data_IF_867719025758
#
_entry.id   IF_867719025758
#
_cell.length_a   1.000
_cell.length_b   1.000
_cell.length_c   1.000
_cell.angle_alpha   90.00
_cell.angle_beta   90.00
_cell.angle_gamma   90.00
#
_symmetry.space_group_name_H-M   'P 1'
#
loop_
_entity.id
_entity.type
_entity.pdbx_description
1 polymer ?
#
# COMPACT_ATOMS: atom_id res chain seq x y z
N UNK A 1 -3.63 16.06 2.35
CA UNK A 1 -3.70 14.37 1.55
C UNK A 1 -3.15 13.50 2.17
N UNK A 2 -3.67 11.91 2.43
CA UNK A 2 -3.31 10.98 3.51
C UNK A 2 -1.61 11.03 3.14
N UNK A 3 -0.86 10.64 4.18
CA UNK A 3 0.94 10.29 3.88
C UNK A 3 0.90 8.95 3.24
N UNK A 4 1.80 8.27 2.38
CA UNK A 4 2.10 7.37 2.46
C UNK A 4 1.68 6.35 3.62
N UNK A 5 0.82 5.54 3.74
CA UNK A 5 0.60 4.30 4.93
C UNK A 5 1.92 2.89 5.08
N UNK A 6 2.76 3.45 5.50
CA UNK A 6 4.03 2.62 5.55
C UNK A 6 3.59 1.15 6.57
N UNK A 7 3.50 0.51 6.02
CA UNK A 7 3.65 -1.07 6.96
C UNK A 7 4.91 -1.54 7.90
N UNK A 8 4.73 -2.60 8.83
CA UNK A 8 6.15 -3.47 9.22
C UNK A 8 7.00 -3.44 8.17
N UNK A 9 6.50 -4.03 7.54
CA UNK A 9 7.27 -4.93 6.46
C UNK A 9 7.88 -4.41 5.68
N UNK A 10 7.17 -3.11 5.13
CA UNK A 10 7.73 -2.31 3.81
C UNK A 10 9.16 -1.74 4.91
N UNK A 11 9.00 -0.99 5.96
CA UNK A 11 9.90 -0.52 6.52
C UNK A 11 11.38 -1.33 7.00
N UNK A 12 11.08 -2.57 7.45
CA UNK A 12 11.55 -3.91 7.83
C UNK A 12 12.82 -3.91 6.76
N UNK A 13 11.97 -4.10 5.38
CA UNK A 13 12.56 -4.60 4.18
C UNK A 13 13.46 -3.21 3.73
N UNK A 14 12.93 -1.91 3.39
CA UNK A 14 13.74 -0.38 3.43
C UNK A 14 14.70 -0.48 4.47
N UNK A 15 15.06 -0.83 5.61
CA UNK A 15 15.81 -1.04 6.54
C UNK A 15 16.50 -2.35 5.96
N UNK A 16 16.70 -3.35 5.94
CA UNK A 16 17.33 -4.38 5.52
C UNK A 16 18.78 -3.86 4.22
N UNK A 17 17.47 -3.61 3.44
CA UNK A 17 18.10 -3.86 1.49
C UNK A 17 18.35 -1.90 1.73
N UNK A 18 18.63 -1.42 2.57
CA UNK A 18 19.46 -0.16 2.83
C UNK A 18 21.21 0.22 2.68
N UNK A 19 21.09 -1.40 3.23
CA UNK A 19 22.51 -1.51 3.46
C UNK A 19 23.00 -2.31 2.22
N UNK A 20 24.27 -2.36 1.18
CA UNK A 20 24.83 -2.37 0.58
C UNK A 20 24.70 -4.29 0.61
N UNK A 21 25.05 -4.64 1.87
CA UNK A 21 25.57 -6.00 1.53
C UNK A 21 24.60 -6.86 1.46
N UNK A 22 22.72 -6.74 1.76
CA UNK A 22 21.52 -7.35 1.70
C UNK A 22 21.41 -6.89 0.45
N UNK A 23 21.13 -5.83 -0.49
CA UNK A 23 20.87 -5.58 -1.78
C UNK A 23 21.91 -6.08 -2.50
N UNK A 24 22.91 -6.53 -2.32
CA UNK A 24 23.94 -7.93 -3.30
C UNK A 24 23.42 -8.89 -3.12
N UNK A 25 22.73 -9.73 -1.79
CA UNK A 25 22.08 -10.91 -1.27
C UNK A 25 20.97 -11.09 -2.16
N UNK A 26 20.51 -10.08 -2.46
CA UNK A 26 18.84 -10.30 -2.90
C UNK A 26 19.02 -9.66 -4.87
N UNK A 27 20.46 -9.40 -5.17
CA UNK A 27 20.43 -9.03 -6.72
C UNK A 27 21.02 -10.92 -6.94
N UNK A 28 22.04 -11.15 -6.22
CA UNK A 28 22.14 -12.68 -6.41
C UNK A 28 21.30 -13.62 -6.10
N UNK A 29 20.05 -13.63 -5.42
CA UNK A 29 18.81 -14.32 -5.14
C UNK A 29 18.57 -14.42 -6.64
N UNK A 30 18.52 -13.17 -7.30
CA UNK A 30 17.72 -12.98 -8.46
C UNK A 30 18.67 -13.19 -9.89
N UNK A 31 20.05 -13.37 -10.07
CA UNK A 31 20.94 -13.61 -10.65
C UNK A 31 21.73 -14.20 -10.35
N UNK A 32 21.74 -15.43 -9.96
CA UNK A 32 23.16 -16.37 -9.38
C UNK A 32 23.84 -16.63 -10.43
N UNK A 33 23.82 -16.42 -11.72
CA UNK A 33 24.83 -16.63 -12.67
C UNK A 33 26.17 -15.29 -12.24
N UNK A 34 25.66 -14.63 -11.89
CA UNK A 34 26.73 -12.93 -12.03
C UNK A 34 27.65 -13.38 -10.58
N UNK A 35 28.20 -14.05 -10.79
CA UNK A 35 29.18 -14.34 -9.51
C UNK A 35 30.44 -13.69 -9.38
N UNK A 36 30.89 -12.92 -10.17
CA UNK A 36 32.05 -11.84 -9.70
C UNK A 36 31.34 -10.56 -9.61
N UNK A 37 30.01 -10.42 -9.18
CA UNK A 37 29.98 -8.88 -9.04
C UNK A 37 30.37 -8.16 -7.34
N UNK A 38 30.83 -7.16 -7.23
CA UNK A 38 31.63 -6.71 -6.29
C UNK A 38 30.45 -5.63 -5.47
N UNK A 39 30.48 -4.94 -4.29
CA UNK A 39 29.94 -4.07 -3.85
C UNK A 39 29.92 -2.54 -4.38
N UNK A 40 31.19 -2.17 -5.15
CA UNK A 40 31.41 -0.87 -5.75
C UNK A 40 30.51 -1.38 -7.05
N UNK A 41 29.99 -2.27 -7.98
CA UNK A 41 29.18 -2.53 -8.71
C UNK A 41 28.19 -1.59 -8.45
N UNK A 42 26.99 -2.14 -7.45
CA UNK A 42 25.96 -1.04 -6.95
C UNK A 42 25.98 0.00 -6.43
N UNK A 43 25.14 0.45 -7.02
CA UNK A 43 24.69 1.75 -6.36
C UNK A 43 23.42 2.00 -6.27
N UNK A 44 23.32 2.43 -5.15
CA UNK A 44 21.69 2.70 -4.58
C UNK A 44 20.95 3.68 -5.43
N UNK A 45 19.89 4.02 -5.96
CA UNK A 45 18.96 4.74 -6.64
C UNK A 45 16.98 4.84 -6.48
N UNK A 46 17.36 4.51 -4.77
CA UNK A 46 16.11 4.51 -4.36
C UNK A 46 15.90 5.73 -4.18
N UNK A 47 14.29 6.29 -4.63
CA UNK A 47 13.76 7.47 -4.51
C UNK A 47 13.82 8.43 -3.20
N UNK A 48 14.42 8.32 -2.17
CA UNK A 48 14.70 8.98 -1.57
C UNK A 48 14.02 10.49 -1.38
N UNK A 49 12.64 10.89 -0.72
CA UNK A 49 12.40 12.63 -0.71
C UNK A 49 12.35 13.13 0.55
N UNK A 50 12.70 13.75 0.90
CA UNK A 50 13.61 14.35 2.46
C UNK A 50 12.48 15.28 2.86
N UNK A 51 11.87 16.00 1.34
CA UNK A 51 11.18 16.82 1.23
C UNK A 51 9.65 17.47 0.74
N UNK A 52 9.14 16.54 0.17
CA UNK A 52 7.97 16.53 -0.98
C UNK A 52 7.04 15.16 -0.52
N UNK A 53 5.88 15.20 -0.22
CA UNK A 53 5.26 14.28 -0.27
C UNK A 53 4.95 13.69 -1.64
N UNK A 54 5.46 12.98 -2.05
CA UNK A 54 5.70 12.22 -3.59
C UNK A 54 5.99 10.50 -3.39
N UNK A 55 5.21 10.16 -4.30
CA UNK A 55 5.71 8.34 -4.51
C UNK A 55 7.29 8.46 -4.90
N UNK A 56 7.57 7.44 -3.51
CA UNK A 56 8.79 6.65 -3.73
C UNK A 56 8.65 5.01 -3.25
N UNK A 57 10.08 4.52 -4.13
CA UNK A 57 10.37 3.33 -4.19
C UNK A 57 10.76 2.65 -2.97
N UNK A 58 10.50 1.48 -2.60
CA UNK A 58 10.89 0.67 -1.49
C UNK A 58 12.41 0.61 -1.76
N UNK A 59 12.91 -0.47 -2.87
CA UNK A 59 14.30 -0.35 -2.85
C UNK A 59 14.65 0.08 -4.44
N UNK A 60 15.38 0.81 -4.69
CA UNK A 60 16.41 1.35 -5.88
C UNK A 60 17.34 1.10 -6.22
N UNK A 61 18.06 0.07 -7.11
CA UNK A 61 19.49 0.27 -7.25
C UNK A 61 19.95 -0.05 -8.64
N UNK A 62 21.03 -0.02 -8.83
CA UNK A 62 21.62 -0.13 -10.36
C UNK A 62 22.63 -0.84 -10.14
N UNK A 63 23.08 -1.50 -10.93
CA UNK A 63 24.16 -2.68 -11.29
C UNK A 63 24.99 -2.61 -12.55
N UNK A 64 26.26 -1.90 -12.24
CA UNK A 64 26.91 -1.32 -13.04
C UNK A 64 26.74 -0.57 -14.14
N UNK A 65 26.81 -0.31 -15.28
CA UNK A 65 26.04 0.62 -16.33
C UNK A 65 25.32 0.09 -16.60
N UNK A 66 24.40 -1.32 -16.68
CA UNK A 66 23.60 -2.70 -17.24
C UNK A 66 22.30 -2.75 -17.10
N UNK A 67 22.20 -2.61 -15.52
CA UNK A 67 20.65 -3.00 -14.84
C UNK A 67 20.07 -1.71 -14.01
N UNK A 68 18.64 -1.51 -13.95
CA UNK A 68 18.46 -0.69 -13.12
C UNK A 68 17.48 -1.79 -12.69
N UNK A 69 17.19 -2.23 -10.89
CA UNK A 69 15.94 -2.87 -10.63
C UNK A 69 15.68 -2.37 -9.46
N UNK A 70 14.02 -1.83 -9.48
CA UNK A 70 13.01 -1.30 -8.49
C UNK A 70 12.05 -2.67 -8.23
N UNK A 71 12.53 -2.91 -6.70
CA UNK A 71 11.84 -3.85 -5.81
C UNK A 71 10.90 -3.37 -4.96
N UNK A 72 9.48 -3.43 -4.84
CA UNK A 72 8.76 -3.20 -3.72
C UNK A 72 8.62 -4.46 -3.02
N UNK A 73 8.49 -4.21 -1.39
CA UNK A 73 7.44 -4.76 -0.59
C UNK A 73 6.08 -4.43 -0.50
N UNK A 74 4.98 -5.78 -0.81
CA UNK A 74 3.77 -5.19 -0.44
C UNK A 74 3.33 -6.64 -0.04
N UNK A 75 2.28 -6.24 1.66
CA UNK A 75 2.14 -7.92 2.16
C UNK A 75 0.39 -7.39 1.65
N UNK A 76 -0.03 -5.99 1.29
CA UNK A 76 -1.49 -6.65 0.80
C UNK A 76 -1.49 -6.38 -0.96
N UNK A 77 -2.45 -7.47 -1.48
CA UNK A 77 -2.03 -7.28 -3.08
C UNK A 77 -2.74 -6.22 -3.58
N UNK A 78 -2.28 -5.13 -4.58
CA UNK A 78 -2.65 -3.95 -5.43
C UNK A 78 -2.58 -4.39 -6.59
N UNK A 79 -3.27 -4.43 -7.97
CA UNK A 79 -4.01 -4.33 -9.22
C UNK A 79 -2.75 -3.15 -9.59
N UNK A 80 -2.42 -1.76 -9.18
CA UNK A 80 -2.21 -0.96 -9.22
C UNK A 80 -0.54 -0.71 -8.79
N UNK A 81 -0.01 -1.65 -8.91
CA UNK A 81 1.43 -2.03 -8.54
C UNK A 81 2.13 -1.53 -10.28
N UNK A 82 1.64 -1.68 -11.30
CA UNK A 82 2.30 -2.05 -12.88
C UNK A 82 2.72 -0.16 -13.17
N UNK A 83 1.43 0.75 -12.82
CA UNK A 83 1.07 2.03 -12.36
C UNK A 83 2.64 2.30 -11.93
N UNK A 84 2.17 2.47 -10.55
CA UNK A 84 3.61 2.71 -9.48
C UNK A 84 4.74 2.45 -10.15
N UNK A 85 5.17 1.28 -10.37
CA UNK A 85 6.81 1.16 -11.29
C UNK A 85 6.66 1.86 -12.36
N UNK A 86 5.92 1.91 -13.33
CA UNK A 86 6.11 3.26 -14.10
C UNK A 86 6.48 4.21 -13.75
N UNK A 87 5.81 4.64 -12.76
CA UNK A 87 6.20 6.12 -12.40
C UNK A 87 7.77 6.34 -11.24
N UNK A 88 7.84 5.69 -10.66
CA UNK A 88 9.59 4.99 -10.36
C UNK A 88 10.66 5.13 -11.53
N UNK A 89 10.65 4.18 -12.41
CA UNK A 89 11.13 4.14 -13.35
C UNK A 89 11.47 5.20 -14.18
N UNK A 90 10.23 5.83 -14.72
CA UNK A 90 10.11 7.21 -15.22
C UNK A 90 11.53 8.69 -14.54
N UNK A 91 10.92 8.13 -13.28
CA UNK A 91 11.97 8.76 -12.63
C UNK A 91 13.11 8.64 -11.92
N UNK A 92 13.27 7.52 -12.21
CA UNK A 92 15.02 6.63 -12.21
C UNK A 92 15.10 7.39 -13.35
N UNK A 93 14.89 6.70 -14.17
CA UNK A 93 15.63 7.30 -15.75
C UNK A 93 15.64 8.76 -16.11
N UNK A 94 14.89 9.73 -15.67
CA UNK A 94 14.80 11.41 -15.60
C UNK A 94 16.53 11.68 -15.10
N UNK A 95 16.56 11.07 -13.89
CA UNK A 95 17.81 11.33 -12.83
C UNK A 95 19.00 10.87 -13.31
N UNK A 96 19.41 9.65 -14.41
CA UNK A 96 20.31 8.93 -14.64
C UNK A 96 20.45 10.13 -15.67
N UNK A 97 19.43 10.09 -16.94
CA UNK A 97 19.84 11.40 -18.09
C UNK A 97 20.33 12.51 -17.39
N UNK A 98 19.78 12.75 -16.48
CA UNK A 98 20.55 14.29 -15.95
C UNK A 98 21.92 14.21 -15.57
N UNK A 99 22.26 12.72 -14.75
CA UNK A 99 23.60 12.58 -14.53
C UNK A 99 24.72 12.60 -15.13
N UNK A 100 24.21 11.42 -16.17
CA UNK A 100 24.76 11.25 -17.54
C UNK A 100 25.34 12.33 -18.07
N UNK A 101 24.31 13.37 -18.58
CA UNK A 101 24.06 14.05 -19.37
C UNK A 101 23.60 14.08 -20.82
N UNK A 102 22.88 12.89 -20.81
CA UNK A 102 21.95 12.09 -21.87
C UNK A 102 21.52 13.04 -22.77
N UNK A 103 21.40 13.40 -23.92
CA UNK A 103 20.78 14.40 -25.15
C UNK A 103 19.70 13.66 -25.87
N UNK A 104 18.53 13.46 -25.15
CA UNK A 104 17.21 12.98 -26.16
C UNK A 104 17.16 12.99 -27.10
N UNK A 105 17.31 14.81 -27.38
CA UNK A 105 17.19 15.55 -29.10
C UNK A 105 18.19 15.38 -29.94
N UNK A 106 19.12 14.71 -29.67
CA UNK A 106 20.01 14.57 -30.74
C UNK A 106 19.67 12.59 -31.48
N UNK A 107 20.22 12.88 -32.41
CA UNK A 107 19.97 11.84 -33.36
C UNK A 107 20.75 10.67 -33.25
N UNK A 108 21.35 10.45 -32.98
CA UNK A 108 22.10 9.39 -32.42
C UNK A 108 21.50 8.63 -30.99
N UNK A 109 21.61 7.72 -30.98
CA UNK A 109 20.26 6.45 -30.13
C UNK A 109 21.38 6.75 -29.21
N UNK A 110 20.39 6.89 -27.83
CA UNK A 110 20.82 7.08 -26.79
C UNK A 110 21.17 5.42 -25.81
N UNK A 111 21.85 5.14 -25.22
CA UNK A 111 21.80 3.53 -24.48
C UNK A 111 21.32 4.13 -22.93
N UNK A 112 20.33 3.42 -22.45
CA UNK A 112 20.09 3.26 -20.76
C UNK A 112 19.96 1.67 -20.50
N UNK A 113 20.25 1.84 -19.06
CA UNK A 113 20.36 0.17 -18.11
C UNK A 113 18.86 -0.05 -18.72
N UNK A 114 19.15 -1.60 -18.59
CA UNK A 114 17.92 -2.29 -18.65
C UNK A 114 16.82 -2.08 -17.19
N UNK A 115 15.94 -1.68 -17.23
CA UNK A 115 15.16 -2.23 -16.12
C UNK A 115 14.51 -3.84 -15.55
N UNK A 116 14.59 -3.93 -14.29
CA UNK A 116 13.82 -5.19 -13.99
C UNK A 116 13.27 -4.57 -12.84
N UNK A 117 11.71 -5.12 -12.80
CA UNK A 117 10.87 -4.49 -11.46
C UNK A 117 10.23 -5.44 -10.74
N UNK A 118 9.96 -5.63 -9.81
CA UNK A 118 10.11 -6.60 -8.68
C UNK A 118 8.60 -6.20 -7.52
N UNK A 119 8.10 -7.16 -7.43
CA UNK A 119 7.11 -6.77 -6.15
C UNK A 119 7.44 -8.24 -5.18
N UNK A 120 8.13 -8.28 -4.27
CA UNK A 120 8.26 -8.99 -3.11
C UNK A 120 6.61 -9.09 -2.25
N UNK A 121 5.63 -10.35 -2.64
CA UNK A 121 4.82 -10.01 -2.12
C UNK A 121 4.25 -11.48 -0.61
N UNK A 122 4.38 -10.87 0.21
CA UNK A 122 4.01 -11.51 1.45
C UNK A 122 2.51 -11.50 2.17
N UNK A 123 1.88 -11.26 1.12
CA UNK A 123 0.27 -11.18 1.67
C UNK A 123 0.11 -12.87 1.87
N UNK A 124 -1.32 -13.11 2.06
CA UNK A 124 -2.00 -14.58 2.18
C UNK A 124 -2.89 -14.63 0.87
N UNK A 125 -3.60 -13.68 -0.25
CA UNK A 125 -4.66 -13.93 -0.82
C UNK A 125 -3.78 -13.91 -1.97
N UNK A 126 -4.19 -15.08 -3.39
CA UNK A 126 -3.18 -14.80 -4.15
C UNK A 126 -3.42 -14.21 -5.32
N UNK A 127 -1.83 -14.29 -5.85
CA UNK A 127 -1.61 -13.34 -6.77
C UNK A 127 -0.46 -13.69 -8.02
N UNK A 128 -0.78 -13.26 -9.37
CA UNK A 128 -0.48 -13.26 -10.19
C UNK A 128 1.03 -13.53 -10.07
N UNK A 129 1.78 -14.10 -10.75
CA UNK A 129 3.42 -14.07 -11.30
C UNK A 129 3.75 -13.12 -11.90
N UNK A 130 2.88 -12.37 -12.45
CA UNK A 130 3.40 -11.12 -13.50
C UNK A 130 2.30 -10.59 -13.69
N UNK A 131 2.82 -8.88 -12.97
CA UNK A 131 1.60 -8.17 -13.47
C UNK A 131 1.77 -7.56 -14.30
N UNK A 132 1.01 -6.29 -15.52
CA UNK A 132 1.23 -5.91 -16.67
C UNK A 132 0.44 -4.66 -16.47
N UNK A 133 1.38 -3.64 -16.77
CA UNK A 133 0.38 -2.41 -17.18
C UNK A 133 -1.14 -2.72 -18.14
N UNK A 134 -0.60 -3.67 -19.09
CA UNK A 134 -1.65 -3.37 -20.19
C UNK A 134 -3.09 -3.72 -18.97
N UNK A 135 -3.30 -4.69 -18.33
CA UNK A 135 -4.26 -5.00 -17.65
C UNK A 135 -5.07 -4.01 -16.81
N UNK A 136 -4.87 -2.69 -16.44
CA UNK A 136 -4.69 -1.54 -16.29
C UNK A 136 -5.85 -0.70 -17.25
N UNK A 137 -5.84 -1.23 -18.81
CA UNK A 137 -6.08 -0.24 -19.90
C UNK A 137 -7.85 -0.56 -20.46
N UNK A 138 -8.32 0.29 -20.19
CA UNK A 138 -9.73 0.37 -21.24
C UNK A 138 -9.82 0.25 -22.59
N UNK A 139 -8.85 -0.96 -23.09
CA UNK A 139 -8.88 -1.09 -24.61
C UNK A 139 -6.99 -1.26 -24.72
N UNK A 140 -7.09 -1.62 -26.52
CA UNK A 140 -5.47 -1.40 -26.62
C UNK A 140 -4.53 -0.36 -25.95
N UNK A 141 -3.53 -0.69 -25.92
CA UNK A 141 -2.18 0.73 -25.15
C UNK A 141 -1.31 0.46 -26.17
N UNK A 142 -0.43 1.46 -26.15
CA UNK A 142 1.15 1.27 -26.81
C UNK A 142 2.23 1.25 -25.52
N UNK A 143 1.94 1.61 -24.41
CA UNK A 143 2.78 1.10 -23.14
C UNK A 143 2.84 0.09 -22.76
N UNK A 144 4.18 -0.74 -22.62
CA UNK A 144 4.90 -2.09 -22.46
C UNK A 144 5.24 -2.14 -21.16
N UNK A 145 5.31 -2.23 -19.93
CA UNK A 145 5.58 -2.43 -18.60
C UNK A 145 5.37 -3.96 -17.77
N UNK A 146 5.98 -4.63 -17.69
CA UNK A 146 5.94 -6.05 -16.71
C UNK A 146 6.64 -5.51 -15.16
N UNK A 147 6.02 -6.52 -14.10
CA UNK A 147 6.60 -6.56 -13.05
C UNK A 147 6.60 -7.89 -12.37
N UNK A 148 7.73 -8.75 -11.91
CA UNK A 148 7.22 -10.01 -11.53
C UNK A 148 7.27 -9.78 -9.88
N UNK A 149 6.16 -11.13 -9.51
CA UNK A 149 5.82 -11.33 -8.62
C UNK A 149 6.81 -12.41 -7.44
N UNK A 150 7.63 -11.73 -6.40
CA UNK A 150 7.89 -13.14 -5.95
C UNK A 150 7.53 -13.47 -4.72
N UNK A 151 7.20 -14.37 -4.14
CA UNK A 151 6.27 -15.11 -3.13
C UNK A 151 7.48 -15.85 -2.17
N UNK A 152 9.07 -16.80 -2.55
CA UNK A 152 9.40 -17.28 -1.89
C UNK A 152 11.06 -17.02 -2.78
N UNK A 153 12.35 -17.09 -1.98
CA UNK A 153 12.98 -17.56 -2.82
C UNK A 153 13.78 -18.87 -2.63
N UNK A 154 15.22 -18.83 -3.15
CA UNK A 154 15.69 -20.07 -2.58
C UNK A 154 16.47 -20.35 -0.99
N UNK A 155 15.65 -22.09 -1.17
CA UNK A 155 15.88 -22.14 0.72
C UNK A 155 17.45 -21.27 1.21
N UNK A 156 17.04 -20.75 2.16
CA UNK A 156 18.08 -19.67 3.22
C UNK A 156 18.90 -18.66 1.97
N UNK A 157 18.49 -18.33 1.63
CA UNK A 157 18.92 -17.05 0.38
C UNK A 157 18.14 -15.75 1.38
N UNK A 158 18.61 -14.56 1.00
CA UNK A 158 18.20 -13.47 1.69
C UNK A 158 16.29 -13.28 1.25
N UNK A 159 15.64 -13.55 0.15
CA UNK A 159 14.63 -13.21 -0.12
C UNK A 159 13.95 -14.39 0.66
N UNK A 160 13.76 -15.39 0.94
CA UNK A 160 13.91 -16.75 1.15
C UNK A 160 13.65 -16.12 2.97
N UNK A 161 14.43 -15.72 3.48
CA UNK A 161 14.38 -15.24 5.08
C UNK A 161 13.85 -14.38 5.18
N UNK A 162 13.75 -13.05 4.62
CA UNK A 162 12.71 -11.96 4.60
C UNK A 162 11.07 -12.01 4.12
N UNK A 163 11.06 -13.33 3.62
CA UNK A 163 9.28 -13.70 3.44
C UNK A 163 9.31 -14.04 4.88
N UNK A 164 10.30 -15.49 5.25
CA UNK A 164 10.38 -16.35 6.62
C UNK A 164 10.04 -15.22 7.39
N UNK A 165 10.43 -14.10 7.96
CA UNK A 165 10.71 -12.96 8.91
C UNK A 165 9.51 -12.89 8.98
N UNK A 166 8.72 -11.93 7.68
CA UNK A 166 7.31 -11.66 7.32
C UNK A 166 6.14 -12.48 7.58
N UNK A 167 6.61 -13.46 7.52
CA UNK A 167 5.46 -15.13 7.78
C UNK A 167 4.90 -15.20 9.38
N UNK A 168 6.49 -14.87 9.73
CA UNK A 168 6.66 -15.36 11.40
C UNK A 168 6.13 -14.17 12.40
N UNK A 169 6.51 -13.26 11.75
CA UNK A 169 6.02 -11.39 12.21
C UNK A 169 3.75 -11.50 12.30
N UNK A 170 3.69 -12.39 11.05
CA UNK A 170 2.27 -12.31 10.88
C UNK A 170 1.43 -13.60 11.76
N UNK A 171 2.51 -14.70 12.11
CA UNK A 171 2.08 -15.32 13.05
C UNK A 171 1.80 -14.99 14.09
N UNK A 172 3.08 -14.23 14.77
CA UNK A 172 2.88 -13.64 15.99
C UNK A 172 1.57 -12.29 16.45
N UNK A 173 1.36 -11.63 15.40
CA UNK A 173 0.42 -10.87 15.62
C UNK A 173 -0.98 -11.67 15.39
N UNK A 174 -0.87 -12.11 14.98
CA UNK A 174 -2.64 -13.22 14.83
C UNK A 174 -2.67 -14.12 16.09
N UNK A 175 -1.51 -14.22 16.98
CA UNK A 175 -1.75 -14.88 18.24
C UNK A 175 -1.65 -13.61 19.54
N UNK A 176 -0.68 -12.68 19.35
CA UNK A 176 -0.75 -11.79 20.58
C UNK A 176 -1.09 -10.48 20.01
N UNK A 177 -1.67 -10.31 19.21
CA UNK A 177 -2.25 -8.92 18.56
C UNK A 177 -0.82 -7.92 18.29
N UNK A 178 -1.14 -6.77 17.73
CA UNK A 178 -0.25 -5.72 18.19
C UNK A 178 0.53 -5.44 19.00
N UNK A 179 0.79 -6.17 19.74
CA UNK A 179 1.76 -6.01 21.14
C UNK A 179 3.26 -6.20 20.86
N UNK A 180 3.67 -5.72 22.20
CA UNK A 180 5.53 -5.13 22.15
C UNK A 180 6.11 -7.15 22.56
N UNK A 181 4.83 -7.90 22.92
CA UNK A 181 5.27 -9.34 23.15
C UNK A 181 5.16 -10.05 21.20
N UNK A 182 4.61 -9.52 20.78
CA UNK A 182 4.38 -10.14 19.67
C UNK A 182 5.89 -9.86 18.70
N UNK A 183 6.12 -8.59 18.67
CA UNK A 183 7.48 -8.22 18.34
C UNK A 183 8.74 -8.96 18.99
N UNK A 184 8.69 -9.01 20.55
CA UNK A 184 9.66 -9.70 20.77
C UNK A 184 9.55 -11.55 20.79
N UNK A 185 8.58 -11.72 20.46
CA UNK A 185 8.26 -13.30 19.90
C UNK A 185 8.91 -13.32 18.65
N UNK A 186 8.43 -12.69 17.64
CA UNK A 186 9.23 -12.64 16.21
C UNK A 186 10.38 -12.54 16.81
N UNK A 187 11.37 -11.77 16.92
CA UNK A 187 12.54 -11.59 16.86
C UNK A 187 13.24 -12.57 17.71
N UNK A 188 13.06 -13.23 18.13
CA UNK A 188 12.80 -14.48 19.67
C UNK A 188 13.00 -15.64 18.15
N UNK A 189 12.00 -15.90 17.76
CA UNK A 189 11.43 -16.89 17.18
C UNK A 189 12.61 -17.15 15.66
N UNK A 190 12.73 -16.03 14.80
CA UNK A 190 13.49 -15.36 13.90
C UNK A 190 15.08 -16.03 14.35
N UNK A 191 15.66 -15.76 14.98
CA UNK A 191 16.80 -15.60 15.73
C UNK A 191 17.08 -17.40 15.98
N UNK A 192 16.30 -18.06 16.53
CA UNK A 192 16.35 -19.51 17.01
C UNK A 192 15.78 -20.13 15.75
N UNK A 193 14.98 -19.82 14.76
CA UNK A 193 14.86 -20.58 13.43
C UNK A 193 16.20 -20.12 12.52
N UNK A 194 17.31 -19.54 12.53
CA UNK A 194 18.53 -19.14 11.34
C UNK A 194 17.50 -18.13 10.67
N UNK A 195 16.50 -16.98 10.75
CA UNK A 195 16.06 -16.33 9.68
C UNK A 195 16.96 -15.04 10.11
N UNK A 196 17.25 -14.18 9.34
CA UNK A 196 17.65 -12.85 8.84
C UNK A 196 18.98 -12.51 10.38
N UNK A 197 19.44 -13.59 11.18
CA UNK A 197 20.02 -13.64 11.82
C UNK A 197 21.54 -12.47 12.10
N UNK A 198 21.99 -12.20 11.28
CA UNK A 198 23.27 -11.39 11.22
C UNK A 198 22.69 -10.13 11.19
N UNK A 199 21.55 -9.56 10.19
CA UNK A 199 20.90 -8.52 10.54
C UNK A 199 20.42 -8.13 11.85
N UNK A 200 19.65 -9.00 12.66
CA UNK A 200 18.29 -9.06 13.60
C UNK A 200 19.73 -9.16 15.00
N UNK A 201 20.93 -9.70 14.89
CA UNK A 201 21.91 -9.41 16.02
C UNK A 201 22.96 -8.09 16.23
N UNK A 202 22.88 -7.73 14.58
CA UNK A 202 23.62 -6.17 14.57
C UNK A 202 22.54 -5.10 15.19
N UNK A 203 21.10 -5.27 14.10
CA UNK A 203 20.33 -4.16 14.49
C UNK A 203 18.94 -4.33 15.09
N UNK A 204 19.15 -5.12 16.27
CA UNK A 204 17.77 -5.61 16.72
C UNK A 204 17.27 -4.92 17.69
N UNK A 205 17.75 -3.29 17.81
CA UNK A 205 17.42 -2.53 18.82
C UNK A 205 16.85 -1.41 17.62
N UNK A 206 17.24 -1.30 16.52
CA UNK A 206 16.30 -0.17 15.63
C UNK A 206 15.44 -1.02 15.41
N UNK A 207 15.55 -2.39 14.50
CA UNK A 207 14.35 -3.44 14.01
C UNK A 207 13.23 -3.17 15.24
N UNK A 208 13.58 -3.43 16.66
CA UNK A 208 12.28 -3.15 17.77
C UNK A 208 11.89 -1.76 17.33
N UNK A 209 12.61 -0.78 17.43
CA UNK A 209 11.82 0.34 17.55
C UNK A 209 11.20 0.64 16.21
N UNK A 210 11.37 0.55 14.94
CA UNK A 210 10.55 0.69 13.87
C UNK A 210 9.40 -0.18 14.02
N UNK A 211 9.42 -1.89 14.45
CA UNK A 211 7.81 -1.93 14.33
C UNK A 211 7.00 -1.77 15.40
N UNK A 212 7.45 -1.57 17.08
CA UNK A 212 6.97 -0.86 17.76
C UNK A 212 5.99 0.78 17.80
N UNK A 213 6.88 2.09 16.50
CA UNK A 213 6.27 2.99 16.46
C UNK A 213 4.95 2.73 15.58
N UNK A 214 5.54 1.78 14.68
CA UNK A 214 4.58 1.47 13.34
C UNK A 214 3.17 0.55 14.26
N UNK A 215 3.40 -0.29 14.64
CA UNK A 215 2.41 -1.20 15.83
C UNK A 215 1.36 0.10 16.49
N UNK A 216 2.23 1.21 16.87
CA UNK A 216 1.35 1.98 17.58
C UNK A 216 0.89 2.96 16.74
N UNK A 217 1.11 3.27 15.78
CA UNK A 217 0.42 4.08 14.57
C UNK A 217 -0.58 3.19 14.38
N UNK A 218 -0.39 2.19 13.54
CA UNK A 218 -1.55 1.26 12.82
C UNK A 218 -2.86 1.08 13.93
N UNK A 219 -2.14 0.68 15.37
CA UNK A 219 -3.55 0.19 16.32
C UNK A 219 -4.44 1.72 16.32
N UNK A 220 -3.41 3.42 16.10
CA UNK A 220 -4.53 4.27 17.03
C UNK A 220 -5.77 4.51 15.70
N UNK A 221 -4.76 4.50 14.40
CA UNK A 221 -5.70 4.39 13.27
C UNK A 221 -6.92 3.68 13.15
N UNK A 222 -6.31 2.23 13.66
CA UNK A 222 -7.60 1.51 13.52
C UNK A 222 -8.74 1.82 14.66
N UNK A 223 -8.56 2.34 15.82
CA UNK A 223 -9.27 3.08 16.60
C UNK A 223 -9.84 4.16 16.07
N UNK A 224 -9.41 4.97 15.26
CA UNK A 224 -9.33 5.96 14.63
C UNK A 224 -11.27 5.65 13.83
N UNK A 225 -10.60 4.56 12.36
CA UNK A 225 -11.62 3.94 11.26
C UNK A 225 -13.10 3.59 12.17
N UNK A 226 -12.49 2.99 13.70
CA UNK A 226 -13.87 1.93 13.95
C UNK A 226 -14.45 3.58 14.84
N UNK A 227 -14.21 4.34 15.50
CA UNK A 227 -14.83 5.35 16.33
C UNK A 227 -15.40 6.21 14.76
N UNK A 228 -14.57 6.73 13.93
CA UNK A 228 -15.57 7.35 11.99
C UNK A 228 -17.15 6.39 11.90
N UNK A 229 -16.28 5.31 11.87
CA UNK A 229 -17.52 3.86 11.19
C UNK A 229 -18.48 3.59 12.17
N UNK A 230 -18.27 4.38 13.23
CA UNK A 230 -19.44 4.11 14.52
C UNK A 230 -20.51 5.30 14.38
N UNK A 231 -19.60 6.68 14.46
CA UNK A 231 -20.39 7.65 13.99
C UNK A 231 -20.92 8.07 12.57
N UNK A 232 -20.59 7.03 11.65
CA UNK A 232 -21.07 7.54 10.30
C UNK A 232 -22.19 6.83 10.33
N UNK A 233 -22.32 4.90 11.05
CA UNK A 233 -23.35 4.70 11.32
C UNK A 233 -24.62 5.26 12.13
N UNK A 234 -24.45 6.08 13.28
CA UNK A 234 -25.28 6.34 14.35
C UNK A 234 -25.85 7.83 13.48
N UNK A 235 -25.21 8.65 12.94
CA UNK A 235 -25.62 9.82 11.74
C UNK A 235 -26.61 9.14 10.61
N UNK A 236 -26.36 8.32 9.90
CA UNK A 236 -27.60 7.22 8.88
C UNK A 236 -28.54 6.65 9.67
N UNK A 237 -28.32 5.94 11.35
CA UNK A 237 -29.71 5.59 11.91
C UNK A 237 -30.39 7.27 12.37
N UNK A 238 -29.91 8.17 12.26
CA UNK A 238 -30.76 9.45 12.92
C UNK A 238 -31.24 10.24 11.94
N UNK A 239 -30.39 9.97 10.25
CA UNK A 239 -31.12 10.45 9.18
C UNK A 239 -32.22 9.81 8.93
N UNK A 240 -32.04 8.28 8.81
CA UNK A 240 -33.18 7.47 8.07
C UNK A 240 -34.32 7.19 9.34
N UNK A 241 -34.13 8.08 10.88
CA UNK A 241 -35.47 7.92 11.29
C UNK A 241 -36.07 9.51 11.34
N UNK A 242 -35.22 10.49 10.32
CA UNK A 242 -36.12 11.64 10.50
C UNK A 242 -36.14 11.64 9.13
N UNK A 243 -36.13 11.16 8.01
CA UNK A 243 -36.64 11.07 6.64
C UNK A 243 -37.73 9.98 7.07
N UNK A 244 -38.05 8.37 7.79
CA UNK A 244 -39.21 7.91 8.04
C UNK A 244 -40.24 8.37 8.55
N UNK A 245 -39.90 9.21 9.70
CA UNK A 245 -41.14 9.79 10.07
C UNK A 245 -41.67 11.27 9.22
N UNK A 246 -40.64 11.86 8.42
CA UNK A 246 -41.22 13.09 7.51
C UNK A 246 -41.91 11.74 5.85
N UNK A 247 -41.52 10.72 5.65
CA UNK A 247 -42.44 10.10 4.75
C UNK A 247 -43.75 9.46 5.42
N UNK A 248 -43.67 9.03 6.60
CA UNK A 248 -44.93 8.49 7.59
C UNK A 248 -46.45 9.71 7.62
N UNK A 249 -45.12 11.08 7.93
CA UNK A 249 -46.15 12.10 8.09
C UNK A 249 -46.94 12.45 6.74
N UNK A 250 -46.36 12.42 5.73
CA UNK A 250 -46.87 12.60 4.45
C UNK A 250 -47.50 12.07 3.79
N UNK A 251 -47.43 10.56 4.04
CA UNK A 251 -48.46 9.49 3.70
C UNK A 251 -49.55 9.20 4.61
N UNK A 252 -49.75 10.16 5.58
CA UNK A 252 -50.94 10.25 6.76
C UNK A 252 -51.32 11.35 5.91
N UNK A 253 -51.06 12.65 5.64
CA UNK A 253 -51.79 13.59 4.77
C UNK A 253 -52.04 13.62 3.92
N UNK A 254 -51.59 11.99 2.86
CA UNK A 254 -52.20 11.81 1.45
C UNK A 254 -53.22 11.18 1.45
N UNK A 255 -53.26 10.24 2.90
CA UNK A 255 -54.57 9.59 3.39
C UNK A 255 -55.71 10.61 3.49
N UNK A 256 -55.88 11.33 4.59
CA UNK A 256 -56.65 12.29 5.11
C UNK A 256 -57.07 13.05 3.82
N UNK A 257 -56.01 13.65 2.73
CA UNK A 257 -57.16 14.30 1.65
C UNK A 257 -57.50 14.01 0.52
N UNK A 258 -57.46 12.16 0.72
CA UNK A 258 -58.22 11.47 -0.10
C UNK A 258 -59.69 11.57 0.54
N UNK A 259 -59.92 12.10 1.46
CA UNK A 259 -61.07 12.28 2.15
C UNK A 259 -62.06 12.99 2.71
N UNK A 260 -60.64 14.22 2.68
CA UNK A 260 -61.46 15.64 3.24
C UNK A 260 -60.67 16.76 2.68
N UNK A 261 -61.09 18.20 2.33
CA UNK A 261 -60.50 18.74 2.01
C UNK A 261 -59.33 19.64 2.54
N UNK A 262 -58.55 20.36 1.49
CA UNK A 262 -57.26 20.59 2.46
C UNK A 262 -57.30 21.73 3.75
N UNK A 263 -58.38 22.28 3.81
CA UNK A 263 -58.59 23.13 4.90
C UNK A 263 -58.81 22.35 6.07
N UNK A 264 -59.93 21.38 5.85
CA UNK A 264 -60.19 20.41 7.25
C UNK A 264 -59.27 19.72 7.34
N UNK A 265 -58.16 19.40 6.45
CA UNK A 265 -56.80 18.36 6.78
C UNK A 265 -55.96 19.50 7.43
N UNK A 266 -56.05 20.45 7.51
CA UNK A 266 -55.55 22.11 8.26
C UNK A 266 -55.83 21.47 9.22
N UNK A 267 -56.86 22.12 9.61
CA UNK A 267 -57.67 22.15 11.02
C UNK A 267 -57.51 20.84 11.76
N UNK A 268 -57.54 19.74 11.23
CA UNK A 268 -57.62 18.45 11.87
C UNK A 268 -56.79 18.35 13.02
N UNK A 269 -55.20 18.89 11.75
CA UNK A 269 -53.99 18.30 12.00
C UNK A 269 -53.24 19.50 13.19
N UNK A 270 -53.86 20.45 12.66
CA UNK A 270 -53.13 21.53 13.28
C UNK A 270 -51.66 22.32 12.53
N UNK A 271 -52.06 21.83 11.01
CA UNK A 271 -51.06 22.01 10.28
C UNK A 271 -51.42 22.94 8.84
N UNK A 272 -50.54 24.32 8.93
CA UNK A 272 -50.74 25.64 7.68
C UNK A 272 -50.80 24.34 6.57
N UNK A 273 -51.95 24.90 5.88
CA UNK A 273 -52.34 24.63 4.17
C UNK A 273 -50.53 24.29 3.41
N UNK A 274 -50.47 25.79 3.80
CA UNK A 274 -48.87 25.34 2.40
C UNK A 274 -47.80 24.72 3.05
N UNK A 275 -47.74 23.98 4.64
CA UNK A 275 -46.81 23.39 5.20
C UNK A 275 -47.52 21.86 4.32
N UNK A 276 -48.71 21.44 4.59
CA UNK A 276 -49.45 20.03 4.05
C UNK A 276 -49.08 20.23 2.49
N UNK A 277 -49.14 21.16 1.46
CA UNK A 277 -48.83 21.07 0.33
C UNK A 277 -47.48 20.67 0.22
N UNK A 278 -46.74 21.14 0.83
CA UNK A 278 -45.37 21.43 0.79
C UNK A 278 -44.39 19.55 0.80
N UNK A 279 -45.42 19.45 2.30
CA UNK A 279 -44.96 17.34 2.70
C UNK A 279 -45.27 16.70 1.78
N UNK A 280 -46.61 16.69 1.25
CA UNK A 280 -47.29 15.84 0.30
C UNK A 280 -46.88 16.32 -1.10
N UNK A 281 -46.30 16.78 -1.55
CA UNK A 281 -46.00 17.38 -3.02
C UNK A 281 -47.35 17.99 -4.19
N UNK A 282 -47.98 18.30 -3.64
CA UNK A 282 -49.61 18.73 -4.19
C UNK A 282 -49.81 20.42 -4.47
#
# INVERSE_FOLDING_TARGET
>A
MPEPKRDIKDSVFTFLFSDIEYTKQLYLSLHPEDTDIRDEDFRLVTLENILAIGQYNDLGFQVRDKLILLVEAQSTFSPNIPLRMLMYLAKTYNEYIEEHQLSLYREKKVSIPRPELYVIYTGEKEAPDILRLSDMYEGSGSADLTVRVLRDGQPGDILSQYVDFCQVANEQVSLYGRTDEALMSTIQLCLEQGILVPFLDSRKKEVVDIMTRLFSQEKAWEMELAANARENREAGRVEGRVEGRMEAQADMLRRLLQKFSILEVSQIMGIPQSEIERLTKI
#
